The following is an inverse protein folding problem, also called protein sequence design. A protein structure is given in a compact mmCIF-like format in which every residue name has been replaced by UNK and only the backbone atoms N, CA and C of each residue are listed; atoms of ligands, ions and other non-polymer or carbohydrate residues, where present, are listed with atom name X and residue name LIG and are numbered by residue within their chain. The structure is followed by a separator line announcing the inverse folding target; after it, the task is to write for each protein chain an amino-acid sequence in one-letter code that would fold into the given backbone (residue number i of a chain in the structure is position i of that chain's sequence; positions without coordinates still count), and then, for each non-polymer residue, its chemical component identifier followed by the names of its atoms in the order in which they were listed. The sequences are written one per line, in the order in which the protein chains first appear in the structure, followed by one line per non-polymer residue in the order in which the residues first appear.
data_IF_106519794769
#
_entry.id   IF_106519794769
#
_cell.length_a   1.000
_cell.length_b   1.000
_cell.length_c   1.000
_cell.angle_alpha   90.00
_cell.angle_beta   90.00
_cell.angle_gamma   90.00
#
_symmetry.space_group_name_H-M   'P 1'
#
loop_
_entity.id
_entity.type
_entity.pdbx_description
1 polymer ?
#
# COMPACT_ATOMS: atom_id res chain seq x y z
N UNK A 1 -1.45 -30.58 10.28
CA UNK A 1 -1.84 -29.38 10.24
C UNK A 1 -2.29 -28.95 8.54
N UNK A 2 -1.41 -29.25 7.83
CA UNK A 2 -1.28 -29.51 6.60
C UNK A 2 -2.24 -30.42 5.53
N UNK A 3 -2.99 -30.70 6.05
CA UNK A 3 -3.79 -31.60 4.75
C UNK A 3 -5.33 -30.74 4.48
N UNK A 4 -5.65 -29.82 6.18
CA UNK A 4 -7.10 -29.03 5.36
C UNK A 4 -7.16 -27.99 4.55
N UNK A 5 -6.00 -27.84 3.70
CA UNK A 5 -5.98 -26.83 2.81
C UNK A 5 -5.63 -27.12 1.52
N UNK A 6 -5.46 -28.07 1.44
CA UNK A 6 -4.50 -29.06 -0.24
C UNK A 6 -5.77 -28.56 -1.45
N UNK A 7 -6.55 -28.26 -0.95
CA UNK A 7 -7.61 -28.20 -2.47
C UNK A 7 -7.50 -26.30 -2.32
N UNK A 8 -6.69 -25.56 -1.97
CA UNK A 8 -7.02 -24.24 -1.94
C UNK A 8 -6.09 -23.84 -2.44
N UNK A 9 -6.21 -22.48 -3.55
CA UNK A 9 -5.06 -21.91 -4.51
C UNK A 9 -4.51 -20.61 -4.20
N UNK A 10 -3.39 -20.65 -3.19
CA UNK A 10 -3.39 -19.32 -2.95
C UNK A 10 -2.45 -18.48 -3.95
N UNK A 11 -2.98 -17.03 -4.43
CA UNK A 11 -2.35 -16.24 -5.43
C UNK A 11 -2.07 -15.10 -4.53
N UNK A 12 -0.78 -14.18 -5.28
CA UNK A 12 -0.23 -13.38 -4.70
C UNK A 12 -0.04 -12.47 -5.83
N UNK A 13 -0.26 -10.94 -5.45
CA UNK A 13 -0.24 -9.74 -6.71
C UNK A 13 1.00 -9.73 -6.35
N UNK A 14 1.67 -9.25 -7.36
CA UNK A 14 3.22 -8.73 -6.84
C UNK A 14 4.65 -9.29 -7.12
N UNK A 15 5.59 -8.81 -7.60
CA UNK A 15 6.87 -9.31 -7.68
C UNK A 15 7.94 -9.22 -6.73
N UNK A 16 8.07 -8.33 -6.04
CA UNK A 16 8.91 -8.06 -4.64
C UNK A 16 9.13 -8.78 -3.68
N UNK A 17 9.89 -8.72 -2.63
CA UNK A 17 10.03 -8.80 -1.40
C UNK A 17 8.84 -9.60 -0.23
N UNK A 18 8.11 -8.27 -0.27
CA UNK A 18 6.86 -8.12 0.50
C UNK A 18 5.64 -9.74 -0.35
N UNK A 19 5.77 -9.44 -1.57
CA UNK A 19 5.24 -11.10 -2.01
C UNK A 19 5.49 -11.76 -2.28
N UNK A 20 6.94 -11.93 -2.07
CA UNK A 20 7.86 -13.40 -1.57
C UNK A 20 7.24 -13.58 -0.51
N UNK A 21 7.25 -12.95 0.92
CA UNK A 21 7.19 -13.12 2.28
C UNK A 21 5.85 -13.57 2.12
N UNK A 22 4.75 -13.35 1.74
CA UNK A 22 3.08 -13.62 1.54
C UNK A 22 3.27 -14.89 0.77
N UNK A 23 3.80 -15.43 -0.39
CA UNK A 23 3.85 -16.30 -1.01
C UNK A 23 4.60 -17.64 0.07
N UNK A 24 5.65 -17.02 1.34
CA UNK A 24 6.17 -17.90 1.67
C UNK A 24 5.19 -18.78 3.04
N UNK A 25 4.68 -17.75 3.41
CA UNK A 25 3.53 -18.11 4.58
C UNK A 25 1.81 -18.48 4.20
N UNK A 26 1.70 -18.42 3.34
CA UNK A 26 0.76 -18.93 2.40
C UNK A 26 1.77 -20.44 2.43
N UNK A 27 2.46 -21.01 1.57
CA UNK A 27 2.95 -22.32 1.64
C UNK A 27 3.04 -22.88 2.66
N UNK A 28 3.78 -22.41 3.97
CA UNK A 28 3.90 -22.89 5.23
C UNK A 28 2.58 -23.37 5.84
N UNK A 29 1.35 -22.24 5.43
CA UNK A 29 0.40 -22.80 6.56
C UNK A 29 -0.24 -23.79 5.38
N UNK A 30 -0.33 -24.04 3.96
CA UNK A 30 -1.42 -24.57 3.42
C UNK A 30 -1.03 -25.81 2.44
N UNK A 31 0.88 -25.89 2.91
CA UNK A 31 1.36 -26.82 1.78
C UNK A 31 1.11 -26.97 0.76
N UNK A 32 0.74 -26.09 0.28
CA UNK A 32 0.58 -25.87 -1.46
C UNK A 32 1.59 -25.44 -2.47
N UNK A 33 1.86 -25.22 -3.75
CA UNK A 33 2.15 -24.18 -4.60
C UNK A 33 1.54 -23.30 -4.33
N UNK A 34 2.12 -21.72 -4.35
CA UNK A 34 1.41 -20.72 -4.36
C UNK A 34 1.55 -20.21 -5.78
N UNK A 35 0.98 -19.38 -6.37
CA UNK A 35 0.36 -18.80 -7.57
C UNK A 35 1.22 -17.34 -7.84
N UNK A 36 2.19 -16.92 -8.18
CA UNK A 36 2.53 -15.28 -8.16
C UNK A 36 2.30 -14.54 -9.12
N UNK A 37 1.31 -13.68 -9.43
CA UNK A 37 1.27 -12.82 -10.82
C UNK A 37 2.10 -11.60 -10.61
N UNK A 38 3.33 -11.71 -11.66
CA UNK A 38 3.94 -10.29 -11.28
C UNK A 38 4.45 -10.15 -12.78
N UNK A 39 4.78 -8.74 -13.10
CA UNK A 39 5.66 -8.03 -14.40
C UNK A 39 7.10 -9.16 -14.93
N UNK A 40 7.47 -8.71 -13.27
CA UNK A 40 8.99 -8.39 -13.05
C UNK A 40 9.73 -9.28 -11.75
N UNK A 41 9.20 -10.58 -11.59
CA UNK A 41 9.90 -10.77 -10.52
C UNK A 41 10.86 -11.01 -9.33
N UNK A 42 11.27 -10.79 -8.54
CA UNK A 42 12.57 -10.75 -7.58
C UNK A 42 13.08 -12.47 -7.80
N UNK A 43 14.57 -13.03 -8.15
CA UNK A 43 14.86 -13.99 -8.17
C UNK A 43 14.31 -15.15 -6.69
N UNK A 44 14.04 -14.60 -6.00
CA UNK A 44 13.54 -14.98 -4.48
C UNK A 44 11.94 -15.99 -4.73
N UNK A 45 11.40 -15.45 -5.71
CA UNK A 45 10.30 -15.61 -6.30
C UNK A 45 10.59 -16.30 -7.74
N UNK A 46 11.10 -16.21 -8.56
CA UNK A 46 11.65 -16.95 -9.81
C UNK A 46 12.07 -18.28 -9.94
N UNK A 47 12.98 -18.08 -8.84
CA UNK A 47 13.85 -19.62 -8.48
C UNK A 47 13.03 -20.25 -7.38
N UNK A 48 11.96 -19.95 -6.39
CA UNK A 48 11.70 -21.01 -5.64
C UNK A 48 10.98 -22.04 -6.01
N UNK A 49 10.88 -23.12 -5.37
CA UNK A 49 10.51 -24.47 -5.65
C UNK A 49 9.36 -24.55 -5.16
N UNK A 50 8.41 -23.70 -4.58
CA UNK A 50 6.89 -23.82 -3.86
C UNK A 50 5.88 -22.21 -4.50
N UNK A 51 7.04 -21.83 -5.75
CA UNK A 51 6.31 -20.49 -6.13
C UNK A 51 6.08 -20.79 -7.81
N UNK A 52 5.01 -20.80 -8.41
CA UNK A 52 4.58 -20.84 -9.85
C UNK A 52 4.18 -19.29 -10.43
N UNK A 53 5.44 -19.02 -11.53
CA UNK A 53 5.02 -17.68 -11.34
C UNK A 53 4.51 -17.66 -12.90
N UNK A 54 3.46 -16.51 -12.38
CA UNK A 54 2.50 -16.01 -13.73
C UNK A 54 2.92 -14.76 -14.20
N UNK A 55 3.07 -14.69 -15.45
CA UNK A 55 4.17 -13.50 -15.80
C UNK A 55 2.24 -12.52 -16.31
N UNK A 56 2.83 -11.19 -16.27
CA UNK A 56 1.81 -10.11 -16.78
C UNK A 56 2.43 -8.98 -16.98
N UNK A 57 1.87 -8.36 -17.91
CA UNK A 57 2.61 -7.78 -18.42
C UNK A 57 2.48 -6.19 -17.89
N UNK A 58 3.97 -5.62 -17.19
CA UNK A 58 3.52 -4.42 -16.84
C UNK A 58 2.61 -3.58 -16.84
N UNK A 59 2.47 -3.06 -16.49
CA UNK A 59 1.15 -1.27 -16.59
C UNK A 59 -0.21 -2.24 -17.24
N UNK A 60 -0.25 -3.07 -17.17
CA UNK A 60 -1.64 -4.10 -17.44
C UNK A 60 -2.80 -3.40 -17.34
N UNK A 61 -3.69 -2.92 -18.02
CA UNK A 61 -4.98 -2.43 -17.04
C UNK A 61 -5.84 -3.75 -16.18
N UNK A 62 -6.44 -2.64 -15.35
CA UNK A 62 -7.26 -3.66 -14.20
C UNK A 62 -7.93 -5.03 -14.61
N UNK A 63 -8.79 -4.78 -15.83
CA UNK A 63 -9.57 -5.74 -16.37
C UNK A 63 -8.88 -6.87 -17.08
N UNK A 64 -7.50 -6.82 -17.41
CA UNK A 64 -6.60 -7.63 -17.66
C UNK A 64 -6.10 -8.65 -16.48
N UNK A 65 -5.97 -7.88 -15.58
CA UNK A 65 -5.69 -8.80 -13.88
C UNK A 65 -6.96 -9.42 -13.35
N UNK A 66 -7.86 -8.71 -13.76
CA UNK A 66 -9.07 -9.47 -13.17
C UNK A 66 -9.85 -10.79 -14.31
N UNK A 67 -9.47 -10.48 -15.37
CA UNK A 67 -9.53 -11.22 -16.36
C UNK A 67 -8.65 -13.21 -16.41
N UNK A 68 -7.13 -12.65 -16.32
CA UNK A 68 -6.21 -13.61 -15.87
C UNK A 68 -6.72 -14.12 -14.07
N UNK A 69 -6.61 -13.77 -13.38
CA UNK A 69 -7.20 -14.35 -11.57
C UNK A 69 -8.51 -14.92 -11.83
N UNK A 70 -9.45 -14.61 -12.50
CA UNK A 70 -10.74 -15.49 -13.18
C UNK A 70 -10.41 -16.60 -13.40
N UNK A 71 -9.63 -16.48 -14.70
CA UNK A 71 -8.92 -18.05 -15.32
C UNK A 71 -8.27 -18.78 -14.44
N UNK A 72 -7.07 -18.57 -13.50
CA UNK A 72 -6.21 -19.12 -12.66
C UNK A 72 -7.39 -19.77 -11.91
N UNK A 73 -8.38 -19.32 -11.45
CA UNK A 73 -9.88 -20.15 -10.67
C UNK A 73 -10.84 -20.59 -11.27
N UNK A 74 -10.54 -20.76 -12.78
CA UNK A 74 -11.83 -21.23 -13.87
C UNK A 74 -11.92 -22.62 -13.35
N UNK A 75 -13.08 -23.14 -13.12
CA UNK A 75 -13.58 -24.08 -12.42
C UNK A 75 -13.23 -24.90 -11.01
N UNK A 76 -12.80 -24.08 -10.01
CA UNK A 76 -12.86 -24.58 -8.74
C UNK A 76 -14.18 -23.98 -8.03
N UNK A 77 -14.29 -24.68 -7.58
CA UNK A 77 -16.01 -24.27 -6.20
C UNK A 77 -15.69 -22.85 -6.01
N UNK A 78 -16.68 -22.35 -4.92
CA UNK A 78 -16.69 -21.37 -4.27
C UNK A 78 -15.82 -21.38 -3.11
N UNK A 79 -14.78 -20.11 -3.60
CA UNK A 79 -14.03 -19.65 -1.69
C UNK A 79 -12.97 -20.46 -1.54
N UNK A 80 -12.74 -21.17 -3.07
CA UNK A 80 -11.61 -22.35 -3.22
C UNK A 80 -9.92 -21.61 -3.34
N UNK A 81 -10.03 -20.31 -3.79
CA UNK A 81 -8.64 -19.26 -3.73
C UNK A 81 -8.93 -18.63 -2.51
N UNK A 82 -7.36 -18.36 -2.36
CA UNK A 82 -7.40 -16.89 -1.48
C UNK A 82 -6.50 -16.09 -2.52
N UNK A 83 -6.99 -14.61 -2.47
CA UNK A 83 -5.83 -13.31 -2.97
C UNK A 83 -5.20 -12.95 -2.39
N UNK A 84 -4.08 -12.46 -2.65
CA UNK A 84 -3.47 -11.35 -1.59
C UNK A 84 -2.94 -10.36 -2.47
N UNK A 85 -2.05 -9.35 -1.71
CA UNK A 85 -1.39 -8.52 -2.48
C UNK A 85 -0.34 -7.72 -1.52
N UNK A 86 0.34 -7.08 -1.82
CA UNK A 86 1.13 -6.36 -0.90
C UNK A 86 1.32 -4.73 -0.89
N UNK A 87 0.64 -4.30 -1.80
CA UNK A 87 0.78 -2.82 -2.75
C UNK A 87 -0.90 -1.81 -2.79
N UNK A 88 -0.64 -1.13 -2.28
CA UNK A 88 -1.64 -0.03 -2.39
C UNK A 88 -2.89 -0.05 -3.31
N UNK A 89 -2.21 -0.08 -4.58
CA UNK A 89 -2.36 0.04 -5.88
C UNK A 89 -3.29 -1.32 -6.48
N UNK A 90 -3.06 -2.53 -5.77
CA UNK A 90 -3.43 -3.72 -6.25
C UNK A 90 -4.39 -3.88 -4.86
N UNK A 91 -4.51 -3.76 -4.08
CA UNK A 91 -5.11 -3.44 -2.83
C UNK A 91 -6.59 -2.46 -3.41
N UNK A 92 -6.32 -1.84 -3.40
CA UNK A 92 -7.56 -1.08 -4.39
C UNK A 92 -8.42 -1.40 -5.44
N UNK A 93 -7.72 -2.24 -6.29
CA UNK A 93 -7.78 -2.74 -7.72
C UNK A 93 -8.69 -4.27 -7.13
N UNK A 94 -8.47 -4.87 -6.49
CA UNK A 94 -9.16 -6.03 -5.82
C UNK A 94 -10.20 -5.61 -5.34
N UNK A 95 -10.14 -4.67 -4.25
CA UNK A 95 -11.35 -3.89 -3.49
C UNK A 95 -12.69 -3.17 -4.70
N UNK A 96 -11.96 -2.80 -5.78
CA UNK A 96 -13.20 -2.22 -6.60
C UNK A 96 -13.41 -3.46 -7.45
N UNK A 97 -13.09 -4.33 -7.62
CA UNK A 97 -13.54 -5.33 -8.44
C UNK A 97 -14.24 -6.54 -7.45
N UNK A 98 -14.00 -6.31 -6.51
CA UNK A 98 -14.97 -7.48 -5.54
C UNK A 98 -15.53 -8.16 -6.16
N UNK A 99 -17.28 -7.62 -6.65
CA UNK A 99 -18.08 -8.70 -7.11
C UNK A 99 -17.61 -9.70 -8.22
N UNK A 100 -16.68 -9.58 -9.23
CA UNK A 100 -16.34 -10.34 -9.70
C UNK A 100 -15.31 -11.20 -9.42
N UNK A 101 -14.55 -11.22 -8.18
CA UNK A 101 -13.41 -12.10 -7.61
C UNK A 101 -14.01 -12.95 -6.30
N UNK A 102 -15.00 -12.19 -5.69
CA UNK A 102 -15.49 -12.96 -4.41
C UNK A 102 -16.19 -14.06 -4.74
N UNK A 103 -17.01 -14.88 -5.72
CA UNK A 103 -17.65 -15.89 -6.07
C UNK A 103 -16.50 -16.96 -5.78
N UNK A 104 -15.35 -17.13 -6.22
CA UNK A 104 -14.06 -17.70 -5.68
C UNK A 104 -13.15 -17.89 -4.88
N UNK A 105 -12.61 -16.20 -5.00
CA UNK A 105 -11.99 -15.85 -3.72
C UNK A 105 -12.27 -15.98 -2.77
N UNK A 106 -11.07 -15.90 -1.47
CA UNK A 106 -11.47 -15.39 -0.45
C UNK A 106 -10.65 -13.84 -0.29
N UNK A 107 -10.86 -12.77 -0.49
CA UNK A 107 -10.69 -11.64 -0.38
C UNK A 107 -10.18 -10.72 1.15
N UNK A 108 -9.23 -10.87 1.73
CA UNK A 108 -9.09 -10.46 3.07
C UNK A 108 -8.52 -8.41 3.09
N UNK A 109 -9.46 -8.16 2.22
CA UNK A 109 -9.27 -6.92 1.75
C UNK A 109 -11.12 -6.08 2.57
N UNK A 110 -10.73 -4.89 2.96
CA UNK A 110 -11.82 -4.01 3.13
C UNK A 110 -12.41 -3.46 1.76
N UNK A 111 -13.44 -3.32 2.00
CA UNK A 111 -14.59 -2.99 0.66
C UNK A 111 -13.67 -1.55 0.19
N UNK A 112 -13.97 -0.87 -0.88
CA UNK A 112 -13.15 -0.10 -1.79
C UNK A 112 -13.91 1.54 -0.77
N UNK A 113 -14.97 1.88 -0.27
CA UNK A 113 -15.40 2.96 0.70
C UNK A 113 -14.32 2.93 1.76
N UNK A 114 -14.38 1.61 2.37
CA UNK A 114 -13.65 1.46 4.16
C UNK A 114 -11.75 1.92 3.35
N UNK A 115 -11.40 1.43 2.23
CA UNK A 115 -9.45 1.28 1.87
C UNK A 115 -9.89 2.69 1.31
N UNK A 116 -10.68 3.35 0.95
CA UNK A 116 -10.09 5.07 0.71
C UNK A 116 -10.05 5.69 2.05
N UNK A 117 -11.09 5.67 2.48
CA UNK A 117 -11.14 6.17 3.75
C UNK A 117 -10.06 6.16 4.54
N UNK A 118 -9.40 4.50 4.94
CA UNK A 118 -8.11 4.22 5.18
C UNK A 118 -7.18 4.94 4.60
N UNK A 119 -6.85 4.96 3.72
CA UNK A 119 -5.73 5.61 2.57
C UNK A 119 -5.55 6.88 2.68
N UNK A 120 -6.56 7.80 2.61
CA UNK A 120 -6.50 9.41 2.83
C UNK A 120 -6.01 9.33 4.29
N UNK A 121 -4.93 10.08 4.51
CA UNK A 121 -4.81 10.69 5.61
C UNK A 121 -5.86 11.09 6.71
N UNK A 122 -6.24 12.37 6.11
CA UNK A 122 -7.13 13.28 6.80
C UNK A 122 -8.51 12.40 7.16
N UNK A 123 -8.87 11.39 6.10
CA UNK A 123 -9.71 10.78 6.78
C UNK A 123 -10.03 9.77 7.29
N UNK A 124 -8.24 9.08 7.46
CA UNK A 124 -7.83 8.20 8.54
C UNK A 124 -7.94 8.65 9.83
N UNK A 125 -7.70 9.98 10.05
CA UNK A 125 -7.26 10.67 10.97
C UNK A 125 -8.81 10.79 11.78
N UNK A 126 -9.70 11.30 10.74
CA UNK A 126 -11.29 11.50 11.42
C UNK A 126 -11.97 10.21 11.89
N UNK A 127 -11.35 9.22 11.14
CA UNK A 127 -12.23 7.93 11.52
C UNK A 127 -11.50 7.30 12.56
N UNK A 128 -10.34 7.65 13.23
CA UNK A 128 -9.79 7.04 14.26
C UNK A 128 -10.50 7.76 15.61
N UNK A 129 -10.57 9.46 14.80
CA UNK A 129 -11.39 10.15 16.16
C UNK A 129 -12.72 9.51 16.58
N UNK A 130 -13.49 9.15 15.35
CA UNK A 130 -14.47 8.76 15.35
C UNK A 130 -15.01 7.75 16.18
N UNK A 131 -13.88 6.48 16.49
CA UNK A 131 -13.91 5.19 16.83
C UNK A 131 -13.23 5.32 18.04
N UNK A 132 -12.26 6.24 18.50
CA UNK A 132 -11.79 6.46 20.11
C UNK A 132 -10.26 6.10 19.59
N UNK A 133 -9.92 6.09 18.57
CA UNK A 133 -8.57 5.49 18.68
C UNK A 133 -7.36 6.37 18.54
N UNK A 134 -6.72 6.37 19.17
CA UNK A 134 -5.62 7.40 19.12
C UNK A 134 -4.85 7.53 18.44
N UNK A 135 -4.33 8.53 17.71
CA UNK A 135 -3.16 9.01 16.38
C UNK A 135 -2.07 9.94 16.76
N UNK A 136 -0.86 10.08 17.08
CA UNK A 136 -0.83 11.08 16.75
C UNK A 136 -1.06 12.63 16.67
N UNK A 137 -0.90 13.53 16.72
CA UNK A 137 -1.14 15.04 16.76
C UNK A 137 -0.74 14.97 15.49
N UNK A 138 -1.22 15.99 14.28
CA UNK A 138 -0.83 16.01 13.10
C UNK A 138 -1.48 17.73 12.42
N UNK A 139 -1.09 18.38 11.39
CA UNK A 139 -0.90 19.49 10.87
C UNK A 139 -0.59 19.42 9.86
N UNK A 140 -1.83 19.52 8.97
CA UNK A 140 -1.85 19.40 7.47
C UNK A 140 -1.38 21.14 6.93
N UNK A 141 -0.18 21.83 5.98
CA UNK A 141 0.07 22.19 5.60
C UNK A 141 0.72 22.43 4.18
N UNK A 142 -1.12 23.26 3.43
CA UNK A 142 -0.55 23.01 2.08
C UNK A 142 0.20 24.26 1.92
N UNK A 143 1.01 24.26 0.66
CA UNK A 143 2.06 24.59 0.34
C UNK A 143 1.61 25.14 -0.94
N UNK A 144 0.41 24.53 -1.89
CA UNK A 144 0.16 25.37 -3.13
C UNK A 144 -1.28 26.27 -2.99
N UNK A 145 -1.53 26.33 -1.41
CA UNK A 145 -2.46 27.94 -1.30
C UNK A 145 -1.29 29.23 -1.21
N UNK A 146 -1.53 29.94 -2.11
CA UNK A 146 -0.69 31.23 -1.96
C UNK A 146 -1.03 31.81 -0.66
N UNK A 147 -1.98 31.79 -0.10
CA UNK A 147 -2.10 32.19 1.44
C UNK A 147 -1.59 31.57 2.31
N UNK A 148 -0.91 30.61 2.09
CA UNK A 148 -0.32 29.32 2.94
C UNK A 148 0.86 30.35 3.65
N UNK A 149 0.92 30.23 5.16
CA UNK A 149 1.58 30.88 5.91
C UNK A 149 2.67 29.32 6.47
N UNK A 150 3.97 29.36 6.44
CA UNK A 150 4.43 28.34 7.08
C UNK A 150 4.62 28.54 8.33
N UNK A 151 4.12 27.61 9.43
CA UNK A 151 5.06 27.96 10.67
C UNK A 151 6.30 27.77 11.38
N UNK A 152 7.03 28.72 11.97
CA UNK A 152 8.02 29.14 12.05
C UNK A 152 8.75 27.96 13.64
N UNK A 153 7.77 28.22 14.24
CA UNK A 153 8.10 27.34 15.70
C UNK A 153 6.86 26.24 15.92
N UNK A 154 7.11 25.34 17.29
CA UNK A 154 6.41 23.83 16.89
C UNK A 154 4.89 24.52 17.88
N UNK A 155 5.04 25.57 18.63
CA UNK A 155 4.24 26.46 19.20
C UNK A 155 3.11 26.94 18.11
N UNK A 156 3.48 27.68 17.16
CA UNK A 156 2.31 27.84 16.09
C UNK A 156 1.59 26.63 15.52
N UNK A 157 2.10 24.92 15.62
CA UNK A 157 1.52 24.17 15.58
C UNK A 157 0.71 23.35 16.29
N UNK A 158 0.65 23.97 17.57
CA UNK A 158 0.43 23.22 18.80
C UNK A 158 1.37 22.24 19.43
N UNK A 159 2.30 21.80 18.90
CA UNK A 159 3.05 20.87 19.20
C UNK A 159 4.83 21.33 19.51
N UNK A 160 5.32 20.01 20.32
CA UNK A 160 6.99 20.18 20.42
C UNK A 160 7.39 19.39 19.78
N UNK A 161 8.87 20.06 20.15
CA UNK A 161 10.45 19.56 19.57
C UNK A 161 10.44 18.41 20.01
N UNK A 162 10.82 17.20 19.42
CA UNK A 162 11.53 16.92 17.87
C UNK A 162 9.74 16.61 17.19
N UNK A 163 9.84 17.21 16.32
CA UNK A 163 8.67 16.85 15.01
C UNK A 163 9.23 15.81 13.70
N UNK A 164 8.08 15.35 13.27
CA UNK A 164 8.34 14.72 12.28
C UNK A 164 7.57 14.87 11.31
N UNK A 165 8.08 15.22 10.25
CA UNK A 165 7.27 15.67 8.83
C UNK A 165 7.24 15.42 7.49
N UNK A 166 6.54 14.54 6.44
CA UNK A 166 6.61 13.96 5.53
C UNK A 166 5.50 15.08 4.33
N UNK A 167 5.70 14.66 3.48
CA UNK A 167 4.43 15.00 2.13
C UNK A 167 3.01 14.19 2.58
N UNK A 168 1.62 14.62 2.64
CA UNK A 168 0.72 14.61 2.44
C UNK A 168 0.32 13.66 1.62
N UNK A 169 0.77 13.70 0.40
CA UNK A 169 0.49 13.33 -1.06
C UNK A 169 2.12 12.36 -1.48
N UNK A 170 2.28 11.55 -1.32
CA UNK A 170 4.01 10.84 -2.01
C UNK A 170 3.83 10.48 -3.19
N UNK A 171 3.03 10.74 -4.00
CA UNK A 171 3.18 10.66 -5.75
C UNK A 171 3.61 12.05 -6.15
N UNK A 172 2.71 13.00 -5.49
CA UNK A 172 3.40 14.24 -5.84
C UNK A 172 4.71 15.03 -5.85
N UNK A 173 4.96 14.05 -4.20
CA UNK A 173 6.21 14.48 -3.90
C UNK A 173 7.28 13.92 -4.21
N UNK A 174 6.84 12.57 -4.79
CA UNK A 174 7.99 11.92 -5.89
C UNK A 174 8.12 12.67 -7.40
N UNK A 175 7.40 13.74 -7.61
CA UNK A 175 7.78 14.38 -8.66
C UNK A 175 8.54 15.54 -8.96
N UNK A 176 9.08 16.01 -7.66
CA UNK A 176 9.88 16.80 -7.26
C UNK A 176 11.28 16.64 -6.96
N UNK A 177 12.13 17.44 -7.32
CA UNK A 177 13.77 16.89 -7.37
C UNK A 177 14.37 18.24 -6.52
N UNK A 178 15.25 17.87 -5.28
CA UNK A 178 15.99 19.28 -4.93
C UNK A 178 17.21 18.79 -4.35
N UNK A 179 17.99 19.54 -3.99
CA UNK A 179 19.60 18.71 -2.92
C UNK A 179 18.41 18.86 -1.48
N UNK A 180 19.30 17.49 -0.73
CA UNK A 180 18.81 17.29 0.40
C UNK A 180 17.14 16.71 0.68
N UNK A 181 16.67 16.49 -0.25
CA UNK A 181 15.21 15.67 -0.28
C UNK A 181 15.33 14.61 0.46
N UNK A 182 14.18 14.42 1.85
CA UNK A 182 14.19 13.09 2.10
C UNK A 182 12.07 12.88 2.27
N UNK A 183 12.02 11.78 2.54
CA UNK A 183 10.89 11.50 2.54
C UNK A 183 9.91 11.30 3.91
N UNK A 184 10.87 11.53 5.07
CA UNK A 184 10.81 12.09 6.27
C UNK A 184 12.00 12.76 6.61
N UNK A 185 11.25 13.77 7.63
CA UNK A 185 11.96 14.89 8.10
C UNK A 185 11.88 14.74 9.63
N UNK A 186 13.17 14.99 10.17
CA UNK A 186 13.27 15.06 11.58
C UNK A 186 13.76 15.99 11.86
N UNK A 187 12.91 16.50 12.97
CA UNK A 187 13.12 18.01 12.75
C UNK A 187 12.90 18.22 14.37
N UNK A 188 14.34 18.85 14.88
CA UNK A 188 14.67 18.73 16.52
C UNK A 188 14.58 20.37 16.89
N UNK A 189 14.61 21.11 16.14
CA UNK A 189 14.40 22.59 16.53
C UNK A 189 13.95 23.49 15.42
N UNK A 190 13.30 24.98 15.53
CA UNK A 190 13.05 25.78 14.93
C UNK A 190 14.10 26.05 13.51
N UNK A 191 15.26 25.64 13.52
CA UNK A 191 16.28 26.53 12.65
C UNK A 191 15.73 25.22 11.79
N UNK A 192 15.79 23.61 12.00
CA UNK A 192 15.55 22.87 11.22
C UNK A 192 14.11 23.29 10.49
N UNK A 193 13.26 23.30 11.08
CA UNK A 193 11.71 24.05 10.61
C UNK A 193 11.68 24.56 9.84
N UNK A 194 12.22 25.87 9.88
CA UNK A 194 13.14 26.67 8.37
C UNK A 194 13.70 27.06 7.56
N UNK A 195 14.43 25.48 7.33
CA UNK A 195 14.91 24.91 6.79
C UNK A 195 14.71 24.26 5.57
N UNK A 196 14.03 23.18 6.45
CA UNK A 196 12.97 22.51 5.56
C UNK A 196 11.79 23.11 4.93
N UNK A 197 11.54 24.29 4.81
CA UNK A 197 10.18 25.67 4.58
C UNK A 197 10.91 25.59 3.50
N UNK A 198 12.20 26.42 3.59
CA UNK A 198 12.82 26.39 2.57
C UNK A 198 13.04 25.73 1.48
N UNK A 199 13.69 24.92 1.78
CA UNK A 199 13.80 23.97 0.55
C UNK A 199 12.64 23.07 -0.08
N UNK A 200 11.82 23.29 0.98
CA UNK A 200 10.06 22.83 -0.21
C UNK A 200 9.49 24.21 -1.11
N UNK A 201 9.95 25.20 -0.61
CA UNK A 201 9.78 26.73 -1.54
C UNK A 201 10.26 26.75 -2.48
N UNK A 202 11.46 26.14 -2.43
CA UNK A 202 12.31 26.63 -3.45
C UNK A 202 12.40 25.20 -4.70
N UNK A 203 11.57 24.54 -4.20
CA UNK A 203 11.63 22.85 -5.00
C UNK A 203 9.90 22.95 -6.32
N UNK A 204 9.64 24.07 -5.48
CA UNK A 204 8.27 24.76 -6.44
C UNK A 204 6.97 23.59 -5.72
#
# INVERSE_FOLDING_TARGET
MTQRFRHLLPVVLGGDIGAYALARQLHEVTGTSVTVVASDPIVAISESAYITVVHQEAGAPPERTIALLQKLAQGRGPRSAVLMANTDAAAAMISAHRSELEPTYVLPFPDIDVLDAVSDKASFSRLCAEVGVLTPREVVVDLADPDCVTPTSADELGMEFPLVAKAAIGADYDRISFPGKRKIWFIDDAAELAGMWRSLKEAG
#
